data_IF_959652118206
#
_entry.id   IF_959652118206
#
_cell.length_a   1.000
_cell.length_b   1.000
_cell.length_c   1.000
_cell.angle_alpha   90.00
_cell.angle_beta   90.00
_cell.angle_gamma   90.00
#
_symmetry.space_group_name_H-M   'P 1'
#
loop_
_entity.id
_entity.type
_entity.pdbx_description
1 polymer ?
#
# COMPACT_ATOMS: atom_id res chain seq x y z
N UNK A 1 3.64 1.77 -14.18
CA UNK A 1 3.03 1.97 -13.01
C UNK A 1 2.79 1.21 -11.90
N UNK A 2 2.92 0.79 -10.39
CA UNK A 2 2.53 -0.40 -9.51
C UNK A 2 1.32 0.70 -9.05
N UNK A 3 0.08 -0.22 -8.99
CA UNK A 3 -0.93 0.48 -7.88
C UNK A 3 -0.85 -0.40 -6.82
N UNK A 4 -0.52 0.32 -5.26
CA UNK A 4 -0.67 -0.58 -4.42
C UNK A 4 -2.39 -0.26 -3.66
N UNK A 5 -2.95 -1.38 -2.95
CA UNK A 5 -4.14 -1.34 -2.56
C UNK A 5 -4.44 -2.11 -1.25
N UNK A 6 -4.86 -1.29 -0.30
CA UNK A 6 -5.09 -1.83 0.96
C UNK A 6 -6.15 -1.81 1.33
N UNK A 7 -7.45 -2.81 1.35
CA UNK A 7 -8.20 -3.54 0.93
C UNK A 7 -8.79 -3.65 2.79
N UNK A 8 -9.75 -2.44 2.96
CA UNK A 8 -11.18 -2.27 3.91
C UNK A 8 -12.48 -2.74 4.03
N UNK A 9 -12.85 -2.96 4.75
CA UNK A 9 -14.80 -2.80 4.94
C UNK A 9 -15.02 -2.00 4.38
N UNK A 10 -15.06 -0.71 4.90
CA UNK A 10 -15.71 0.27 4.46
C UNK A 10 -15.08 1.65 3.75
N UNK A 11 -13.81 1.56 3.71
CA UNK A 11 -12.87 2.12 2.94
C UNK A 11 -11.43 1.54 2.87
N UNK A 12 -10.64 1.64 1.68
CA UNK A 12 -9.32 1.00 0.67
C UNK A 12 -8.67 2.21 0.48
N UNK A 13 -7.15 1.85 0.94
CA UNK A 13 -6.37 2.99 0.77
C UNK A 13 -5.61 2.56 -0.86
N UNK A 14 -5.23 3.63 -1.77
CA UNK A 14 -5.06 3.55 -2.65
C UNK A 14 -3.80 4.42 -3.04
N UNK A 15 -2.44 3.75 -3.40
CA UNK A 15 -1.26 4.20 -3.98
C UNK A 15 -0.87 4.24 -5.35
N UNK A 16 -0.45 4.98 -5.90
CA UNK A 16 0.18 4.78 -7.44
C UNK A 16 1.83 5.60 -7.65
N UNK A 17 2.77 4.23 -7.45
CA UNK A 17 4.08 4.86 -7.57
C UNK A 17 4.55 4.14 -8.82
N UNK A 18 5.31 5.33 -9.02
CA UNK A 18 6.77 5.18 -10.64
C UNK A 18 7.48 3.80 -10.51
N UNK A 19 8.16 3.24 -11.31
CA UNK A 19 9.88 2.04 -11.15
C UNK A 19 10.42 3.06 -10.44
N UNK A 20 10.78 4.76 -10.81
CA UNK A 20 11.47 5.37 -10.08
C UNK A 20 11.54 5.34 -8.58
N UNK A 21 10.29 4.89 -7.72
CA UNK A 21 9.61 5.38 -6.82
C UNK A 21 9.07 6.28 -6.28
N UNK A 22 8.58 7.25 -7.59
CA UNK A 22 7.88 8.40 -7.30
C UNK A 22 6.60 8.35 -7.04
N UNK A 23 6.31 8.80 -5.80
CA UNK A 23 5.07 8.44 -5.68
C UNK A 23 3.70 9.91 -6.83
N UNK A 24 3.06 9.44 -7.24
CA UNK A 24 2.25 10.05 -8.11
C UNK A 24 1.02 10.28 -7.65
N UNK A 25 0.03 9.63 -6.80
CA UNK A 25 -1.15 9.64 -5.77
C UNK A 25 -1.17 8.56 -4.50
N UNK A 26 -2.01 9.20 -3.56
CA UNK A 26 -2.18 8.30 -2.65
C UNK A 26 -3.78 9.21 -1.82
N UNK A 27 -4.49 8.05 -2.17
CA UNK A 27 -5.72 8.59 -1.22
C UNK A 27 -6.25 7.35 -0.53
N UNK A 28 -7.73 7.79 -0.29
CA UNK A 28 -8.23 6.63 0.78
C UNK A 28 -9.55 6.51 -0.27
N UNK A 29 -10.08 5.74 -0.55
CA UNK A 29 -11.80 5.98 -1.29
C UNK A 29 -12.66 4.78 -0.38
N UNK A 30 -13.64 4.90 -0.45
CA UNK A 30 -14.89 4.23 0.13
C UNK A 30 -14.82 2.90 -1.06
N UNK A 31 -15.10 1.97 -0.12
CA UNK A 31 -15.12 0.74 -0.93
C UNK A 31 -16.39 0.45 -1.88
N UNK A 32 -17.58 1.08 -1.31
CA UNK A 32 -18.84 1.44 -2.81
C UNK A 32 -18.45 1.92 -4.02
N UNK A 33 -17.57 2.92 -3.81
CA UNK A 33 -16.78 3.49 -4.84
C UNK A 33 -15.49 3.16 -5.50
N UNK A 34 -14.96 1.98 -5.30
CA UNK A 34 -13.35 1.60 -5.91
C UNK A 34 -13.36 1.21 -6.70
N UNK A 35 -14.61 0.63 -7.78
CA UNK A 35 -14.57 0.19 -9.30
C UNK A 35 -14.34 1.63 -9.99
N UNK A 36 -15.04 2.05 -9.73
CA UNK A 36 -14.92 3.95 -10.26
C UNK A 36 -14.14 4.27 -10.11
N UNK A 37 -13.09 4.16 -9.46
CA UNK A 37 -11.83 5.19 -8.84
C UNK A 37 -10.97 4.38 -9.44
N UNK A 38 -11.08 3.14 -9.51
CA UNK A 38 -9.63 2.13 -9.75
C UNK A 38 -9.72 2.39 -11.40
N UNK A 39 -10.92 2.61 -12.16
CA UNK A 39 -11.45 2.22 -13.45
C UNK A 39 -10.29 3.62 -14.04
N UNK A 40 -11.11 4.63 -13.18
CA UNK A 40 -10.39 6.29 -13.67
C UNK A 40 -9.07 6.03 -13.23
N UNK A 41 -8.42 5.43 -12.75
CA UNK A 41 -7.20 5.73 -12.41
C UNK A 41 -6.11 4.52 -13.03
N UNK A 42 -6.64 3.54 -13.38
CA UNK A 42 -5.70 2.81 -14.58
C UNK A 42 -5.98 3.52 -16.18
N UNK A 43 -6.94 4.28 -16.33
CA UNK A 43 -7.21 5.25 -17.72
C UNK A 43 -6.18 6.57 -17.49
N UNK A 44 -6.01 7.03 -16.98
CA UNK A 44 -5.12 8.17 -16.17
C UNK A 44 -3.53 7.58 -16.04
N UNK A 45 -3.38 6.19 -15.50
CA UNK A 45 -2.00 6.06 -15.29
C UNK A 45 -1.93 4.29 -15.77
N UNK A 46 -0.79 4.33 -16.69
CA UNK A 46 -0.44 3.16 -17.00
C UNK A 46 0.21 2.12 -16.24
N UNK A 47 -0.58 1.50 -15.46
CA UNK A 47 -0.67 0.69 -14.38
C UNK A 47 -0.30 -0.57 -14.97
N UNK A 48 0.71 -1.33 -14.53
CA UNK A 48 0.75 -2.79 -15.52
C UNK A 48 0.76 -3.97 -13.77
N UNK A 49 1.03 -3.35 -12.92
CA UNK A 49 0.96 -4.41 -11.92
C UNK A 49 0.07 -3.45 -10.50
N UNK A 50 -1.22 -4.58 -9.66
CA UNK A 50 -1.52 -4.30 -8.79
C UNK A 50 -0.58 -4.95 -7.78
N UNK A 51 -0.25 -4.20 -6.46
CA UNK A 51 -0.25 -5.06 -5.32
C UNK A 51 -1.17 -4.75 -4.20
N UNK A 52 -1.75 -5.91 -3.57
CA UNK A 52 -2.64 -6.13 -2.52
C UNK A 52 -2.33 -6.59 -1.53
N UNK A 53 -2.75 -5.75 -0.65
CA UNK A 53 -2.38 -6.91 1.13
C UNK A 53 -3.31 -7.65 1.48
N UNK A 54 -2.32 -8.68 2.02
CA UNK A 54 -3.20 -10.13 2.10
C UNK A 54 -3.86 -10.22 3.52
N UNK A 55 -4.62 -9.43 3.82
CA UNK A 55 -5.42 -9.36 5.19
C UNK A 55 -6.53 -10.37 5.18
N UNK A 56 -6.88 -10.84 6.15
CA UNK A 56 -8.12 -12.33 6.41
C UNK A 56 -8.91 -12.11 5.66
N UNK A 57 -9.40 -10.73 5.13
CA UNK A 57 -10.85 -10.52 4.25
C UNK A 57 -10.25 -9.92 2.91
N UNK A 58 -9.18 -9.82 2.23
CA UNK A 58 -8.81 -9.87 1.08
C UNK A 58 -9.05 -10.87 -0.25
N UNK A 59 -9.29 -12.00 0.32
CA UNK A 59 -10.07 -12.73 -1.12
C UNK A 59 -11.38 -12.22 -1.49
N UNK A 60 -11.78 -10.97 -0.97
CA UNK A 60 -12.89 -11.01 -1.94
C UNK A 60 -12.60 -9.75 -2.52
N UNK A 61 -11.62 -9.22 -2.57
CA UNK A 61 -10.90 -7.92 -3.14
C UNK A 61 -10.09 -8.36 -4.31
N UNK A 62 -9.32 -9.59 -3.93
CA UNK A 62 -8.44 -10.00 -5.07
C UNK A 62 -9.54 -11.11 -5.93
N UNK A 63 -10.52 -11.46 -5.78
CA UNK A 63 -11.63 -11.75 -6.77
C UNK A 63 -11.90 -10.97 -7.51
N UNK A 64 -12.28 -9.81 -7.20
CA UNK A 64 -12.95 -8.90 -7.76
C UNK A 64 -12.16 -8.34 -8.52
N UNK A 65 -10.57 -8.21 -8.14
CA UNK A 65 -9.46 -7.70 -9.12
C UNK A 65 -9.18 -8.50 -10.59
N UNK A 66 -9.61 -9.52 -10.19
CA UNK A 66 -8.60 -10.45 -11.22
C UNK A 66 -9.84 -10.44 -12.45
N UNK A 67 -11.52 -10.53 -11.95
CA UNK A 67 -12.46 -10.83 -12.73
C UNK A 67 -12.69 -9.46 -13.33
N UNK A 68 -12.50 -8.26 -12.87
CA UNK A 68 -12.62 -6.86 -13.53
C UNK A 68 -11.27 -6.59 -13.88
N UNK A 69 -9.95 -6.82 -13.56
CA UNK A 69 -9.13 -7.12 -14.54
C UNK A 69 -7.67 -7.97 -14.72
N UNK A 70 -8.32 -8.63 -15.91
CA UNK A 70 -7.76 -10.02 -15.52
C UNK A 70 -6.52 -9.63 -16.51
N UNK A 71 -6.59 -8.73 -17.38
CA UNK A 71 -4.96 -8.30 -17.93
C UNK A 71 -4.05 -7.36 -16.91
N UNK A 72 -4.26 -7.13 -15.59
CA UNK A 72 -3.54 -6.69 -15.00
C UNK A 72 -2.91 -8.01 -13.85
N UNK A 73 -1.29 -7.58 -13.50
CA UNK A 73 -0.67 -8.31 -12.90
C UNK A 73 -0.95 -8.18 -11.29
N UNK A 74 -2.03 -9.04 -10.91
CA UNK A 74 -1.91 -8.93 -9.71
C UNK A 74 -1.06 -9.66 -8.45
N UNK A 75 -0.83 -8.73 -7.96
CA UNK A 75 0.31 -9.87 -6.64
C UNK A 75 -0.27 -9.65 -5.18
N UNK A 76 -0.25 -10.56 -4.70
CA UNK A 76 -1.31 -10.43 -2.95
C UNK A 76 0.73 -10.41 -2.11
N UNK A 77 0.71 -9.52 -1.22
CA UNK A 77 2.08 -9.25 -0.32
C UNK A 77 1.05 -9.42 1.08
N UNK A 78 2.06 -10.85 1.66
CA UNK A 78 1.50 -11.32 3.11
C UNK A 78 1.54 -9.75 3.64
N UNK A 79 0.50 -9.31 4.64
CA UNK A 79 0.34 -8.33 5.43
C UNK A 79 0.94 -9.06 6.87
N UNK A 80 1.13 -10.31 7.25
CA UNK A 80 1.70 -10.66 8.91
C UNK A 80 2.64 -10.31 9.19
N UNK A 81 2.69 -9.01 10.21
CA UNK A 81 4.11 -8.30 10.54
C UNK A 81 4.18 -6.82 10.02
N UNK A 82 3.39 -6.76 9.11
CA UNK A 82 3.31 -5.46 8.38
C UNK A 82 3.20 -4.01 9.59
N UNK A 83 2.22 -4.30 10.68
CA UNK A 83 2.19 -3.13 11.28
C UNK A 83 3.49 -2.77 12.41
N UNK A 84 4.14 -3.91 12.55
CA UNK A 84 5.11 -3.33 13.09
C UNK A 84 6.33 -2.95 12.51
N UNK A 85 6.41 -3.70 11.30
CA UNK A 85 7.10 -2.77 10.29
C UNK A 85 7.11 -1.73 10.08
N UNK A 86 5.76 -1.60 9.90
CA UNK A 86 5.25 -0.09 9.11
C UNK A 86 5.70 0.98 10.25
N UNK A 87 5.10 1.18 11.35
CA UNK A 87 5.67 1.77 12.68
C UNK A 87 7.32 1.95 12.66
N UNK A 88 8.00 1.12 12.46
CA UNK A 88 9.52 1.50 12.30
C UNK A 88 9.87 2.17 10.96
N UNK A 89 8.89 1.56 9.86
CA UNK A 89 9.68 2.65 8.92
C UNK A 89 8.85 4.16 8.58
N UNK A 90 7.76 4.30 9.49
CA UNK A 90 7.06 6.03 9.93
C UNK A 90 8.32 6.79 10.39
N UNK A 91 9.20 5.98 11.59
CA UNK A 91 9.82 6.99 12.37
C UNK A 91 11.23 6.74 11.37
N UNK A 92 11.73 5.89 10.37
CA UNK A 92 12.46 6.19 9.39
C UNK A 92 12.04 7.55 8.00
N UNK A 93 11.16 7.80 8.26
CA UNK A 93 10.36 8.43 6.95
C UNK A 93 9.84 10.20 7.65
N UNK A 94 9.47 10.17 9.13
CA UNK A 94 9.33 11.17 9.47
C UNK A 94 9.96 10.80 11.32
N UNK A 95 11.59 11.47 11.10
CA UNK A 95 12.44 11.13 11.92
C UNK A 95 11.77 11.90 13.37
N UNK A 96 11.51 11.51 14.56
CA UNK A 96 11.01 12.24 15.58
C UNK A 96 11.73 13.65 16.20
N UNK A 97 10.55 14.69 16.38
CA UNK A 97 11.12 15.84 16.67
C UNK A 97 10.44 16.00 17.99
N UNK A 98 11.04 16.51 18.52
CA UNK A 98 10.89 17.09 19.88
C UNK A 98 10.89 16.27 21.27
N UNK A 99 9.80 16.83 21.67
CA UNK A 99 9.26 15.66 22.91
C UNK A 99 8.81 14.05 22.12
N UNK A 100 9.14 13.73 21.08
CA UNK A 100 8.94 12.21 20.66
C UNK A 100 10.16 11.79 20.79
N UNK A 101 11.33 12.75 20.90
CA UNK A 101 12.49 11.60 20.47
C UNK A 101 12.55 10.98 22.11
N UNK A 102 12.18 11.45 22.67
CA UNK A 102 12.28 10.72 24.43
C UNK A 102 11.65 9.79 24.99
N UNK A 103 10.38 9.17 24.01
CA UNK A 103 9.51 8.18 24.02
C UNK A 103 10.75 6.95 23.61
N UNK A 104 10.47 5.99 24.16
CA UNK A 104 10.57 4.94 23.54
C UNK A 104 9.82 4.40 22.39
N UNK A 105 10.55 3.49 21.25
CA UNK A 105 9.81 3.28 19.71
C UNK A 105 8.48 2.61 20.09
N UNK A 106 8.48 2.12 21.02
CA UNK A 106 7.10 0.78 21.25
C UNK A 106 5.80 2.04 22.46
N UNK A 107 6.55 3.31 22.65
CA UNK A 107 5.35 4.14 23.19
C UNK A 107 5.21 5.63 22.20
N UNK A 108 5.39 5.46 21.08
CA UNK A 108 5.53 6.68 20.19
C UNK A 108 4.14 6.21 19.34
N UNK A 109 3.12 6.85 19.65
CA UNK A 109 1.82 7.42 18.16
C UNK A 109 2.76 8.31 17.40
N UNK A 110 2.45 7.57 16.38
CA UNK A 110 1.90 9.04 15.26
C UNK A 110 1.42 9.80 14.88
N UNK A 111 1.63 10.83 14.44
CA UNK A 111 0.43 12.51 14.79
C UNK A 111 -0.40 12.39 13.86
N UNK A 112 -0.07 11.52 12.51
CA UNK A 112 -0.98 11.87 11.39
C UNK A 112 -2.02 10.04 11.15
N UNK A 113 -2.85 9.78 10.96
CA UNK A 113 -3.73 8.51 10.29
C UNK A 113 -2.83 7.69 9.36
N UNK A 114 -2.43 7.06 9.47
CA UNK A 114 -1.85 5.32 9.07
C UNK A 114 -1.82 4.88 7.98
N UNK A 115 -3.27 4.78 7.89
CA UNK A 115 -4.07 4.17 7.15
C UNK A 115 -3.74 4.47 5.69
N UNK A 116 -3.26 5.56 5.59
CA UNK A 116 -3.31 5.70 4.17
C UNK A 116 -1.47 5.40 3.11
N UNK A 117 -1.01 5.51 4.67
CA UNK A 117 0.80 4.26 4.32
C UNK A 117 0.87 3.27 3.97
N UNK A 118 0.06 2.25 4.24
CA UNK A 118 -0.29 0.83 4.10
C UNK A 118 -0.05 0.63 2.28
N UNK A 119 -0.77 0.85 1.95
CA UNK A 119 -0.66 0.92 0.24
C UNK A 119 0.94 1.19 -0.16
N UNK A 120 1.24 2.16 0.19
CA UNK A 120 2.34 2.61 0.06
C UNK A 120 3.84 1.67 0.25
N UNK A 121 3.87 1.36 1.62
CA UNK A 121 4.61 0.02 2.04
C UNK A 121 4.42 -1.37 1.32
N UNK A 122 2.85 -1.86 1.06
CA UNK A 122 2.68 -2.70 0.14
C UNK A 122 3.88 -2.40 -1.39
N UNK A 123 3.84 -1.85 -1.81
CA UNK A 123 4.76 -1.31 -3.30
C UNK A 123 5.63 -1.47 -2.57
N UNK A 124 6.11 -0.70 -1.68
CA UNK A 124 7.61 -0.90 -1.57
C UNK A 124 8.53 -2.19 -1.19
N UNK A 125 7.38 -2.50 -0.29
CA UNK A 125 7.54 -4.16 -0.07
C UNK A 125 7.92 -4.83 -1.48
N UNK A 126 7.27 -5.27 -2.63
CA UNK A 126 7.15 -5.58 -3.48
C UNK A 126 8.58 -5.20 -4.28
N UNK A 127 8.74 -4.11 -4.55
CA UNK A 127 10.07 -3.71 -5.09
C UNK A 127 10.85 -4.29 -4.15
N UNK A 128 10.74 -4.30 -2.94
CA UNK A 128 12.39 -4.54 -1.90
C UNK A 128 12.70 -5.73 -2.91
N UNK A 129 11.14 -6.89 -2.66
CA UNK A 129 11.66 -8.57 -3.21
C UNK A 129 12.03 -8.53 -4.34
N UNK A 130 11.73 -7.91 -5.16
CA UNK A 130 12.02 -7.78 -6.97
C UNK A 130 13.57 -7.93 -6.65
N UNK A 131 14.48 -6.78 -5.89
CA UNK A 131 15.74 -6.67 -5.82
C UNK A 131 16.75 -7.57 -5.64
N UNK A 132 15.95 -8.31 -4.08
CA UNK A 132 16.86 -9.36 -3.15
C UNK A 132 16.34 -10.88 -4.68
N UNK A 133 15.48 -11.06 -5.18
CA UNK A 133 15.36 -11.88 -6.14
C UNK A 133 16.34 -12.11 -7.10
N UNK A 134 16.74 -10.67 -7.57
CA UNK A 134 17.67 -10.60 -8.62
C UNK A 134 19.52 -10.63 -8.36
N UNK A 135 19.29 -10.83 -7.16
CA UNK A 135 20.83 -10.67 -6.26
C UNK A 135 21.10 -12.28 -5.77
N UNK A 136 19.60 -13.36 -5.87
CA UNK A 136 20.02 -14.71 -5.61
C UNK A 136 20.41 -15.47 -6.59
#
# INVERSE_FOLDING_TARGET
MILGIDPGKEKCGVAIVGLDRTVHLRQVIASRDFTQHVDRLLAEFSVSTVVIGDQTTSRFWQTLLRSRYPTLRLIAIDERHSSEQARSRYWQLNPPRGLTRMLPEGFRLPPEPWDDIVALILIERYMGSLVDAERS
#
